data_IF_022023452789
#
_entry.id   IF_022023452789
#
_cell.length_a   1.000
_cell.length_b   1.000
_cell.length_c   1.000
_cell.angle_alpha   90.00
_cell.angle_beta   90.00
_cell.angle_gamma   90.00
#
_symmetry.space_group_name_H-M   'P 1'
#
loop_
_entity.id
_entity.type
_entity.pdbx_description
1 polymer ?
#
# COMPACT_ATOMS: atom_id res chain seq x y z
N UNK A 1 -25.64 -7.68 -10.83
CA UNK A 1 -24.23 -8.48 -10.90
C UNK A 1 -23.08 -7.85 -10.42
N UNK A 2 -22.25 -8.38 -9.20
CA UNK A 2 -21.57 -7.91 -8.51
C UNK A 2 -20.64 -7.55 -9.67
N UNK A 3 -19.99 -6.33 -9.35
CA UNK A 3 -18.57 -5.62 -9.63
C UNK A 3 -17.60 -6.49 -9.26
N UNK A 4 -16.53 -6.47 -10.42
CA UNK A 4 -15.38 -6.66 -9.77
C UNK A 4 -14.06 -6.15 -8.68
N UNK A 5 -14.01 -6.46 -7.45
CA UNK A 5 -13.74 -6.33 -6.37
C UNK A 5 -12.21 -5.57 -6.54
N UNK A 6 -11.74 -4.77 -5.74
CA UNK A 6 -10.68 -3.84 -5.49
C UNK A 6 -10.06 -3.97 -4.65
N UNK A 7 -8.75 -4.34 -4.87
CA UNK A 7 -7.47 -4.41 -3.84
C UNK A 7 -6.41 -3.25 -3.90
N UNK A 8 -6.11 -2.92 -2.88
CA UNK A 8 -5.06 -1.77 -2.70
C UNK A 8 -4.32 -2.67 -2.28
N UNK A 9 -3.10 -2.50 -2.54
CA UNK A 9 -1.48 -3.42 -2.06
C UNK A 9 -0.69 -2.40 -1.62
N UNK A 10 -0.86 -1.48 -0.40
CA UNK A 10 0.37 -0.81 -0.56
C UNK A 10 1.45 -1.11 0.54
N UNK A 11 2.57 -0.95 -0.60
CA UNK A 11 4.07 -2.12 -0.31
C UNK A 11 3.52 -2.68 -1.23
N UNK A 12 3.12 -2.91 -2.57
CA UNK A 12 2.80 -4.04 -3.41
C UNK A 12 4.04 -4.71 -4.29
N UNK A 13 5.41 -3.49 -4.78
CA UNK A 13 6.26 -3.10 -5.54
C UNK A 13 7.41 -4.80 -5.15
N UNK A 14 6.95 -5.27 -4.03
CA UNK A 14 8.12 -6.24 -4.08
C UNK A 14 7.61 -7.34 -2.25
N UNK A 15 8.35 -8.27 -2.05
CA UNK A 15 8.37 -8.85 -0.97
C UNK A 15 6.75 -9.67 -0.92
N UNK A 16 6.54 -9.48 0.32
CA UNK A 16 5.40 -10.08 0.74
C UNK A 16 3.80 -9.55 -0.04
N UNK A 17 4.14 -7.97 -0.58
CA UNK A 17 3.08 -7.06 -0.83
C UNK A 17 3.30 -7.73 -2.42
N UNK A 18 4.21 -7.71 -2.70
CA UNK A 18 4.13 -8.19 -4.36
C UNK A 18 2.76 -9.84 -4.73
N UNK A 19 3.97 -10.52 -3.68
CA UNK A 19 2.87 -11.74 -3.99
C UNK A 19 1.37 -11.98 -3.52
N UNK A 20 1.15 -11.51 -2.66
CA UNK A 20 -0.52 -10.81 -2.36
C UNK A 20 -0.95 -10.31 -3.28
N UNK A 21 -0.56 -9.25 -4.03
CA UNK A 21 -0.69 -8.65 -5.15
C UNK A 21 -1.09 -9.67 -6.82
N UNK A 22 -0.13 -10.65 -6.67
CA UNK A 22 -0.47 -11.13 -7.26
C UNK A 22 -0.92 -12.85 -7.30
N UNK A 23 -1.44 -12.49 -6.23
CA UNK A 23 -2.54 -14.04 -5.56
C UNK A 23 -4.04 -13.22 -5.86
N UNK A 24 -4.36 -11.91 -5.74
CA UNK A 24 -5.43 -11.09 -5.56
C UNK A 24 -5.83 -10.92 -6.95
N UNK A 25 -5.10 -10.60 -7.89
CA UNK A 25 -5.37 -10.56 -9.32
C UNK A 25 -5.62 -12.02 -9.94
N UNK A 26 -4.55 -12.90 -9.63
CA UNK A 26 -5.16 -14.40 -9.81
C UNK A 26 -6.47 -14.70 -9.66
N UNK A 27 -6.89 -14.22 -8.59
CA UNK A 27 -8.77 -14.61 -8.16
C UNK A 27 -9.53 -13.65 -9.08
N UNK A 28 -8.90 -12.84 -9.65
CA UNK A 28 -10.06 -11.69 -10.84
C UNK A 28 -10.31 -10.66 -9.85
N UNK A 29 -9.79 -10.00 -8.96
CA UNK A 29 -9.29 -8.80 -8.02
C UNK A 29 -8.82 -7.60 -9.34
N UNK A 30 -9.40 -6.53 -9.54
CA UNK A 30 -8.82 -5.12 -9.60
C UNK A 30 -7.67 -5.08 -8.53
N UNK A 31 -6.39 -5.16 -9.08
CA UNK A 31 -5.22 -4.66 -8.22
C UNK A 31 -4.45 -3.40 -8.38
N UNK A 32 -4.57 -2.56 -7.52
CA UNK A 32 -3.47 -1.35 -7.59
C UNK A 32 -2.19 -1.79 -6.71
N UNK A 33 -1.15 -1.29 -6.84
CA UNK A 33 -0.01 -1.83 -5.80
C UNK A 33 0.50 -0.52 -5.62
N UNK A 34 1.05 -0.04 -4.80
CA UNK A 34 1.78 1.42 -4.52
C UNK A 34 3.40 0.96 -4.33
N UNK A 35 4.07 2.10 -4.26
CA UNK A 35 5.42 1.96 -4.54
C UNK A 35 5.97 3.65 -3.99
N UNK A 36 7.22 3.63 -3.33
CA UNK A 36 7.93 5.07 -3.44
C UNK A 36 8.39 5.55 -4.71
N UNK A 37 8.68 4.33 -5.66
CA UNK A 37 9.50 4.31 -6.74
C UNK A 37 8.59 4.00 -8.05
N UNK A 38 8.33 5.46 -8.51
CA UNK A 38 7.60 4.92 -9.88
C UNK A 38 7.76 3.58 -10.83
N UNK A 39 9.22 3.78 -10.91
CA UNK A 39 9.35 2.72 -11.66
C UNK A 39 9.42 1.66 -11.39
N UNK A 40 9.65 1.07 -10.06
CA UNK A 40 9.47 0.18 -9.01
C UNK A 40 7.88 -0.54 -9.26
N UNK A 41 7.06 0.47 -8.84
CA UNK A 41 5.44 0.23 -9.34
C UNK A 41 4.90 0.25 -10.46
N UNK A 42 5.29 1.02 -11.73
CA UNK A 42 5.13 -0.13 -12.94
C UNK A 42 5.60 -1.38 -13.17
N UNK A 43 6.31 -1.69 -12.77
CA UNK A 43 7.20 -3.07 -13.00
C UNK A 43 6.82 -4.20 -12.42
N UNK A 44 5.98 -3.54 -11.05
CA UNK A 44 5.39 -4.82 -10.27
C UNK A 44 3.51 -4.68 -10.77
N UNK A 45 3.14 -3.59 -11.25
CA UNK A 45 2.35 -3.84 -11.84
C UNK A 45 1.77 -4.60 -13.14
N UNK A 46 3.06 -4.60 -13.74
CA UNK A 46 2.85 -4.98 -15.58
C UNK A 46 3.65 -6.74 -14.84
N UNK A 47 4.41 -6.78 -13.47
CA UNK A 47 4.23 -8.53 -12.87
C UNK A 47 3.43 -8.65 -12.25
N UNK A 48 2.23 -8.10 -11.69
CA UNK A 48 0.82 -8.68 -11.41
C UNK A 48 -0.19 -8.88 -12.27
N UNK A 49 -0.08 -8.31 -13.53
CA UNK A 49 -1.08 -8.61 -14.71
C UNK A 49 -2.15 -8.19 -13.99
N UNK A 50 -3.30 -8.80 -15.56
CA UNK A 50 -4.45 -8.43 -15.40
C UNK A 50 -5.15 -7.30 -15.08
N UNK A 51 -4.61 -6.48 -15.82
CA UNK A 51 -4.77 -4.49 -15.89
C UNK A 51 -4.63 -3.95 -14.35
N UNK A 52 -3.48 -4.80 -13.35
CA UNK A 52 -3.07 -3.78 -12.24
C UNK A 52 -2.45 -2.64 -12.47
N UNK A 53 -2.92 -1.56 -12.05
CA UNK A 53 -1.92 -0.18 -11.74
C UNK A 53 -1.26 -0.15 -10.55
N UNK A 54 -0.68 1.13 -10.73
CA UNK A 54 0.74 1.70 -9.82
C UNK A 54 0.29 3.10 -9.63
N UNK A 55 0.22 3.60 -7.91
CA UNK A 55 -0.07 4.37 -7.52
C UNK A 55 1.24 4.62 -6.99
N UNK A 56 2.23 6.53 -6.93
CA UNK A 56 3.21 6.36 -5.53
C UNK A 56 2.89 6.77 -4.47
N UNK A 57 3.52 6.23 -3.32
CA UNK A 57 3.03 6.33 -2.20
C UNK A 57 4.37 6.19 -1.68
N UNK A 58 4.28 7.37 -0.89
CA UNK A 58 5.37 7.32 0.07
C UNK A 58 4.91 7.73 1.71
N UNK A 59 4.92 6.23 2.48
CA UNK A 59 4.56 6.69 4.33
C UNK A 59 5.26 7.58 4.86
N UNK A 60 6.22 7.96 4.60
CA UNK A 60 7.38 9.05 5.63
C UNK A 60 6.95 10.29 5.09
N UNK A 61 5.63 10.34 4.05
CA UNK A 61 5.38 11.92 3.51
C UNK A 61 3.62 11.66 3.89
N UNK A 62 3.40 11.83 4.65
CA UNK A 62 1.65 11.30 4.78
C UNK A 62 0.77 12.55 4.82
N UNK A 63 1.05 13.62 4.73
CA UNK A 63 0.64 14.65 4.33
C UNK A 63 -0.32 14.71 2.47
N UNK A 64 0.80 13.88 1.53
CA UNK A 64 0.43 13.49 0.12
C UNK A 64 -0.49 12.02 0.10
N UNK A 65 -0.30 11.30 0.76
CA UNK A 65 -1.11 10.39 0.65
C UNK A 65 -2.59 10.59 0.20
N UNK A 66 -3.54 11.44 0.92
CA UNK A 66 -4.84 11.90 0.37
C UNK A 66 -5.16 12.07 -1.20
N UNK A 67 -4.17 12.91 -1.27
CA UNK A 67 -3.82 13.34 -2.86
C UNK A 67 -3.86 12.37 -3.96
N UNK A 68 -2.72 11.41 -3.36
CA UNK A 68 -2.42 10.26 -4.20
C UNK A 68 -2.87 8.67 -4.71
N UNK A 69 -4.25 9.20 -3.45
CA UNK A 69 -5.56 8.09 -3.54
C UNK A 69 -6.71 9.05 -3.96
N UNK A 70 -6.59 9.93 -4.65
CA UNK A 70 -8.04 10.47 -4.98
C UNK A 70 -8.31 9.89 -6.21
N UNK A 71 -7.96 9.17 -7.07
CA UNK A 71 -8.73 8.61 -8.06
C UNK A 71 -9.21 7.08 -7.67
N UNK A 72 -8.96 6.71 -6.59
CA UNK A 72 -9.30 5.35 -5.79
C UNK A 72 -11.13 5.46 -5.56
N UNK A 73 -11.44 4.67 -6.01
CA UNK A 73 -13.01 4.18 -5.92
C UNK A 73 -13.11 3.28 -4.73
N UNK A 74 -14.31 2.53 -4.87
CA UNK A 74 -15.07 1.51 -3.60
C UNK A 74 -13.77 0.45 -3.53
N UNK A 75 -12.79 0.19 -2.49
CA UNK A 75 -12.09 -0.80 -2.13
C UNK A 75 -12.64 -2.10 -1.48
N UNK A 76 -12.22 -2.81 -1.42
CA UNK A 76 -12.98 -4.64 -0.99
C UNK A 76 -11.68 -5.01 0.04
N UNK A 77 -10.44 -4.73 -0.34
CA UNK A 77 -9.45 -5.74 0.16
C UNK A 77 -8.41 -4.67 0.10
N UNK A 78 -7.87 -3.74 1.64
CA UNK A 78 -6.33 -2.57 2.11
C UNK A 78 -5.55 -3.94 2.48
N UNK A 79 -4.60 -3.90 2.05
CA UNK A 79 -2.97 -4.70 2.78
C UNK A 79 -2.25 -3.36 2.52
N UNK A 80 -1.44 -3.48 3.71
CA UNK A 80 -0.54 -2.60 4.06
C UNK A 80 0.74 -3.77 4.15
N UNK A 81 1.89 -3.60 3.82
CA UNK A 81 3.06 -4.51 3.62
C UNK A 81 4.54 -3.61 3.55
N UNK A 82 3.74 -2.13 3.60
CA UNK A 82 5.39 -1.38 3.57
C UNK A 82 6.12 -1.74 4.71
N UNK A 83 7.42 -1.43 4.64
CA UNK A 83 7.99 -1.38 5.43
C UNK A 83 9.05 -0.39 5.41
N UNK A 84 9.31 0.27 6.76
CA UNK A 84 10.86 1.16 6.83
C UNK A 84 11.74 -0.23 7.13
N UNK A 85 12.87 -0.55 7.35
CA UNK A 85 13.64 -1.05 7.86
C UNK A 85 15.05 -0.26 8.14
N UNK A 86 14.72 -0.31 9.51
CA UNK A 86 16.08 0.40 9.79
C UNK A 86 17.04 -0.52 10.72
N UNK A 87 18.17 -0.37 11.48
CA UNK A 87 19.52 -1.02 11.83
C UNK A 87 19.86 -0.53 13.18
N UNK A 88 18.82 0.31 13.77
CA UNK A 88 18.58 0.72 15.35
C UNK A 88 18.94 -0.54 16.36
N UNK A 89 19.44 -0.36 17.36
CA UNK A 89 19.74 -0.77 18.45
C UNK A 89 20.22 -0.07 19.52
N UNK A 90 20.34 0.02 20.96
CA UNK A 90 20.63 0.32 21.99
C UNK A 90 21.78 1.20 21.83
N UNK A 91 22.75 0.54 21.35
CA UNK A 91 23.69 1.00 21.21
C UNK A 91 24.59 1.95 20.28
N UNK A 92 24.05 1.23 19.15
CA UNK A 92 23.92 2.32 18.05
C UNK A 92 22.57 2.67 17.46
N UNK A 93 22.07 3.96 17.68
CA UNK A 93 20.89 4.53 17.69
C UNK A 93 21.05 6.00 16.56
N UNK A 94 20.35 5.58 15.72
CA UNK A 94 20.29 6.49 15.06
C UNK A 94 18.46 7.25 14.82
N UNK A 95 18.51 8.52 15.37
CA UNK A 95 16.82 8.64 15.72
C UNK A 95 16.47 9.07 14.56
N UNK A 96 17.15 9.66 13.44
CA UNK A 96 16.21 9.88 12.28
C UNK A 96 15.81 8.30 11.29
N UNK A 97 16.97 7.65 11.31
CA UNK A 97 15.70 6.21 11.10
C UNK A 97 14.88 6.06 11.81
N UNK A 98 14.82 5.80 13.34
CA UNK A 98 13.40 5.96 14.17
C UNK A 98 12.73 6.71 14.17
N UNK A 99 12.77 7.68 13.59
CA UNK A 99 11.75 8.67 13.37
C UNK A 99 11.21 8.01 12.11
N UNK A 100 11.96 7.64 10.89
CA UNK A 100 11.41 7.32 9.47
C UNK A 100 10.16 6.64 9.86
N UNK A 101 10.64 5.23 10.57
CA UNK A 101 10.16 4.21 11.16
C UNK A 101 9.19 4.58 11.64
N UNK A 102 8.68 5.51 12.65
CA UNK A 102 7.39 5.62 13.28
C UNK A 102 6.44 6.34 12.41
N UNK A 103 7.18 7.55 12.11
CA UNK A 103 6.16 7.85 10.35
C UNK A 103 5.53 6.83 10.46
N UNK A 104 6.44 6.03 8.66
CA UNK A 104 6.01 5.06 8.14
C UNK A 104 4.39 4.05 8.82
N UNK A 105 4.96 3.61 9.91
CA UNK A 105 4.11 2.33 10.62
C UNK A 105 2.81 3.40 11.13
N UNK A 106 3.04 4.18 12.02
CA UNK A 106 2.15 4.54 12.72
C UNK A 106 1.16 5.50 12.04
N UNK A 107 2.05 7.10 11.61
CA UNK A 107 0.93 8.00 10.82
C UNK A 107 0.86 8.13 9.38
N UNK A 108 1.75 7.15 9.03
CA UNK A 108 1.39 7.14 7.32
C UNK A 108 0.38 5.67 7.19
N UNK A 109 0.60 4.55 8.16
CA UNK A 109 -0.72 3.36 7.82
C UNK A 109 -1.73 3.83 8.45
N UNK A 110 -1.85 4.58 9.74
CA UNK A 110 -3.24 5.32 10.24
C UNK A 110 -3.90 6.14 9.01
N UNK A 111 -2.90 7.50 8.15
CA UNK A 111 -3.38 8.30 7.10
C UNK A 111 -4.26 7.17 5.90
N UNK A 112 -3.29 6.02 5.69
CA UNK A 112 -3.96 5.57 4.38
C UNK A 112 -5.57 4.92 4.90
N UNK A 113 -5.54 4.43 6.19
CA UNK A 113 -6.43 3.64 6.47
C UNK A 113 -7.90 5.28 6.55
N UNK A 114 -7.62 6.08 7.11
CA UNK A 114 -8.12 7.40 7.01
C UNK A 114 -8.45 8.17 6.43
N UNK A 115 -7.47 7.39 5.05
CA UNK A 115 -8.00 8.13 3.70
C UNK A 115 -9.00 7.45 3.06
N UNK A 116 -9.23 6.23 2.92
CA UNK A 116 -9.85 5.19 2.30
C UNK A 116 -11.28 4.91 2.98
N UNK A 117 -11.16 4.77 4.25
CA UNK A 117 -12.47 3.95 4.94
C UNK A 117 -13.42 4.70 5.12
N UNK A 118 -14.12 5.62 3.79
CA UNK A 118 -15.12 5.97 4.09
C UNK A 118 -15.59 4.98 2.03
N UNK A 119 -14.34 4.90 1.39
CA UNK A 119 -14.46 3.94 0.24
C UNK A 119 -14.61 2.47 0.81
N UNK A 120 -14.55 2.22 1.79
CA UNK A 120 -14.70 0.93 1.87
C UNK A 120 -15.85 0.30 1.83
N UNK A 121 -15.90 -1.18 0.74
CA UNK A 121 -17.21 -1.71 0.84
C UNK A 121 -17.86 -2.11 2.17
N UNK A 122 -19.24 -2.81 2.69
CA UNK A 122 -19.47 -3.49 3.91
C UNK A 122 -18.37 -4.32 4.10
N UNK A 123 -18.10 -4.93 2.78
CA UNK A 123 -17.65 -6.94 3.56
C UNK A 123 -15.76 -6.10 3.40
N UNK A 124 -15.59 -5.04 3.28
CA UNK A 124 -14.63 -5.17 2.96
C UNK A 124 -13.30 -5.64 4.17
N UNK A 125 -12.05 -5.98 3.97
CA UNK A 125 -10.89 -6.43 5.02
C UNK A 125 -9.85 -5.96 5.17
N UNK A 126 -9.37 -5.51 5.60
CA UNK A 126 -8.01 -4.85 5.93
C UNK A 126 -7.21 -5.72 6.72
N UNK A 127 -5.84 -5.49 6.45
CA UNK A 127 -4.86 -6.03 6.76
C UNK A 127 -3.37 -5.19 7.04
N UNK A 128 -2.61 -5.18 7.96
CA UNK A 128 -1.75 -4.12 8.70
C UNK A 128 -0.57 -5.15 8.84
#
# INVERSE_FOLDING_TARGET
MAGRKTAVVVGGSSGIGLTVAEALAARGEAVVVTSRDPMKGEAAARKVGHGATAIVIDLTRPHEIAERFAGIGAVDHLVITAVERDRNSVKTYDITAAMKLVTTKLVGYAEVVHTLVERLTPDAAIVL
#
